data_IF_069013266003
#
_entry.id   IF_069013266003
#
_cell.length_a   1.000
_cell.length_b   1.000
_cell.length_c   1.000
_cell.angle_alpha   90.00
_cell.angle_beta   90.00
_cell.angle_gamma   90.00
#
_symmetry.space_group_name_H-M   'P 1'
#
loop_
_entity.id
_entity.type
_entity.pdbx_description
1 polymer ?
#
# COMPACT_ATOMS: atom_id res chain seq x y z
N UNK A 1 6.15 -25.65 -10.34
CA UNK A 1 5.89 -24.90 -9.08
C UNK A 1 6.64 -24.64 -7.89
N UNK A 2 7.12 -23.57 -7.68
CA UNK A 2 7.77 -23.43 -6.66
C UNK A 2 7.45 -24.33 -5.36
N UNK A 3 8.77 -25.34 -4.48
CA UNK A 3 8.76 -25.43 -3.35
C UNK A 3 7.80 -25.16 -2.61
N UNK A 4 7.39 -25.74 -1.16
CA UNK A 4 6.61 -25.14 -0.07
C UNK A 4 6.01 -25.71 0.75
N UNK A 5 5.59 -25.66 2.21
CA UNK A 5 5.04 -26.68 2.94
C UNK A 5 3.67 -26.67 2.80
N UNK A 6 3.11 -28.29 3.15
CA UNK A 6 2.06 -28.91 2.71
C UNK A 6 0.97 -28.49 4.21
N UNK A 7 -0.11 -28.20 2.89
CA UNK A 7 -1.46 -27.63 3.95
C UNK A 7 -2.46 -28.07 3.98
N UNK A 8 -2.74 -28.12 5.53
CA UNK A 8 -4.18 -28.83 5.68
C UNK A 8 -5.13 -28.96 4.42
N UNK A 9 -6.13 -29.67 4.51
CA UNK A 9 -7.40 -29.21 3.62
C UNK A 9 -8.18 -28.81 4.00
N UNK A 10 -8.48 -27.82 2.53
CA UNK A 10 -9.55 -26.70 2.77
C UNK A 10 -8.71 -25.06 3.52
N UNK A 11 -8.13 -25.02 4.41
CA UNK A 11 -7.30 -24.39 5.28
C UNK A 11 -5.96 -24.15 4.52
N UNK A 12 -5.21 -24.73 3.95
CA UNK A 12 -4.01 -24.71 4.00
C UNK A 12 -2.93 -24.41 5.22
N UNK A 13 -2.27 -23.17 4.91
CA UNK A 13 -0.99 -23.09 5.96
C UNK A 13 -1.77 -21.03 6.42
N UNK A 14 -2.92 -21.52 6.43
CA UNK A 14 -3.87 -20.22 6.91
C UNK A 14 -3.87 -20.01 8.45
N UNK A 15 -3.83 -21.22 9.09
CA UNK A 15 -3.74 -21.42 10.48
C UNK A 15 -2.30 -21.16 10.94
N UNK A 16 -1.31 -21.24 10.55
CA UNK A 16 0.52 -20.82 10.68
C UNK A 16 0.30 -19.42 10.59
N UNK A 17 -0.46 -18.49 9.46
CA UNK A 17 0.05 -17.30 9.80
C UNK A 17 -1.16 -16.52 10.28
N UNK A 18 -2.37 -17.19 10.94
CA UNK A 18 -3.02 -16.25 12.21
C UNK A 18 -2.42 -16.51 13.43
N UNK A 19 -1.74 -17.20 13.80
CA UNK A 19 -1.24 -18.02 14.77
C UNK A 19 0.44 -16.75 15.67
N UNK A 20 0.95 -17.22 14.09
CA UNK A 20 2.75 -16.39 14.05
C UNK A 20 2.39 -14.79 13.87
N UNK A 21 3.10 -14.44 13.90
CA UNK A 21 3.22 -12.88 13.25
C UNK A 21 3.61 -12.93 11.53
N UNK A 22 2.66 -12.30 10.46
CA UNK A 22 3.02 -12.83 9.27
C UNK A 22 4.49 -12.54 8.81
N UNK A 23 4.94 -11.76 9.38
CA UNK A 23 6.15 -11.36 8.74
C UNK A 23 7.46 -12.43 8.97
N UNK A 24 7.30 -13.10 10.47
CA UNK A 24 7.62 -13.98 11.25
C UNK A 24 7.65 -15.30 10.28
N UNK A 25 6.71 -15.68 10.25
CA UNK A 25 5.71 -16.64 9.17
C UNK A 25 6.51 -16.70 7.71
N UNK A 26 6.63 -15.76 7.06
CA UNK A 26 7.35 -16.21 6.02
C UNK A 26 8.62 -15.83 5.42
N UNK A 27 9.09 -15.38 6.71
CA UNK A 27 10.79 -15.05 6.97
C UNK A 27 11.40 -16.63 7.46
N UNK A 28 10.27 -17.44 7.91
CA UNK A 28 10.96 -18.73 8.44
C UNK A 28 11.21 -19.70 6.98
N UNK A 29 9.62 -19.73 6.36
CA UNK A 29 9.24 -20.37 4.82
C UNK A 29 10.53 -19.98 3.84
N UNK A 30 10.87 -18.64 3.91
CA UNK A 30 11.73 -18.66 2.78
C UNK A 30 13.31 -19.08 3.36
N UNK A 31 13.70 -19.12 4.94
CA UNK A 31 15.06 -20.33 4.79
C UNK A 31 14.44 -21.49 4.86
N UNK A 32 13.59 -21.77 4.52
CA UNK A 32 13.29 -23.54 4.74
C UNK A 32 13.18 -24.09 3.11
N UNK A 33 12.59 -23.01 2.19
CA UNK A 33 12.18 -23.36 1.24
C UNK A 33 13.00 -22.55 -0.14
N UNK A 34 13.89 -21.63 0.26
CA UNK A 34 14.29 -20.68 -0.49
C UNK A 34 13.80 -19.65 -0.54
N UNK A 35 13.99 -18.66 -1.68
CA UNK A 35 13.79 -17.18 -2.06
C UNK A 35 12.38 -17.33 -2.89
N UNK A 36 12.00 -18.13 -3.56
CA UNK A 36 10.73 -18.58 -4.10
C UNK A 36 9.80 -19.87 -3.82
N UNK A 37 9.33 -19.73 -2.97
CA UNK A 37 7.80 -20.80 -2.41
C UNK A 37 6.68 -20.68 -2.90
N UNK A 38 5.62 -21.13 -2.25
CA UNK A 38 4.36 -21.13 -2.50
C UNK A 38 4.29 -21.54 -1.29
N UNK A 39 2.60 -21.12 -0.62
CA UNK A 39 2.16 -21.33 0.36
C UNK A 39 0.38 -21.19 -0.06
N UNK A 40 -0.32 -21.93 0.85
CA UNK A 40 -2.11 -22.67 0.46
C UNK A 40 -2.55 -21.70 1.48
N UNK A 41 -2.89 -20.49 1.04
CA UNK A 41 -3.81 -19.76 2.30
C UNK A 41 -5.17 -19.87 2.09
N UNK A 42 -6.26 -20.91 2.80
CA UNK A 42 -7.69 -21.39 2.80
C UNK A 42 -7.63 -21.89 1.22
N UNK A 43 -8.30 -21.73 0.28
CA UNK A 43 -8.91 -21.83 -0.86
C UNK A 43 -7.73 -21.80 -1.74
N UNK A 44 -6.55 -20.96 -1.85
CA UNK A 44 -6.07 -19.81 -2.83
C UNK A 44 -4.80 -20.55 -2.51
N UNK A 45 -4.05 -20.80 -3.62
CA UNK A 45 -2.12 -20.68 -3.66
C UNK A 45 -1.58 -19.34 -4.04
N UNK A 46 -0.77 -19.02 -3.37
CA UNK A 46 0.23 -17.99 -3.50
C UNK A 46 1.22 -18.47 -3.53
N UNK A 47 2.26 -17.30 -4.38
CA UNK A 47 3.46 -17.74 -4.74
C UNK A 47 3.89 -16.04 -3.90
N UNK A 48 4.92 -16.81 -2.79
CA UNK A 48 6.16 -15.47 -2.18
C UNK A 48 7.40 -15.29 -2.90
N UNK A 49 7.34 -14.30 -3.36
CA UNK A 49 8.77 -13.40 -3.76
C UNK A 49 9.19 -12.89 -3.07
N UNK A 50 10.65 -13.40 -2.17
CA UNK A 50 11.49 -12.98 -1.13
C UNK A 50 12.92 -13.16 -1.58
N UNK A 51 13.57 -12.39 -2.25
CA UNK A 51 14.66 -11.59 -3.18
C UNK A 51 14.40 -11.12 -4.16
N UNK A 52 15.30 -9.73 -3.72
CA UNK A 52 15.42 -8.33 -5.15
C UNK A 52 15.02 -9.16 -6.21
N UNK A 53 15.89 -9.98 -6.70
CA UNK A 53 15.88 -10.78 -7.95
C UNK A 53 14.94 -11.19 -8.33
N UNK A 54 14.34 -11.96 -8.29
CA UNK A 54 12.93 -12.17 -8.08
C UNK A 54 11.34 -11.23 -8.10
N UNK A 55 12.02 -10.55 -7.31
CA UNK A 55 11.34 -9.07 -7.18
C UNK A 55 10.90 -8.27 -8.57
N UNK A 56 12.25 -8.27 -9.23
CA UNK A 56 12.64 -7.73 -10.16
C UNK A 56 12.37 -7.92 -11.57
N UNK A 57 12.68 -9.17 -11.70
CA UNK A 57 12.12 -10.00 -12.58
C UNK A 57 10.19 -10.21 -12.73
N UNK A 58 9.76 -10.45 -11.80
CA UNK A 58 8.40 -10.20 -11.93
C UNK A 58 7.71 -8.66 -12.08
N UNK A 59 7.78 -7.94 -10.97
CA UNK A 59 7.45 -6.91 -11.12
C UNK A 59 7.82 -5.69 -12.25
N UNK A 60 9.35 -5.88 -12.23
CA UNK A 60 9.54 -5.00 -13.22
C UNK A 60 9.96 -5.55 -15.05
N UNK A 61 10.51 -6.65 -15.21
CA UNK A 61 11.12 -7.11 -16.61
C UNK A 61 9.51 -7.94 -16.71
N UNK A 62 8.50 -8.40 -15.87
CA UNK A 62 7.37 -9.09 -16.34
C UNK A 62 6.25 -8.27 -15.64
N UNK A 63 6.49 -6.58 -15.88
CA UNK A 63 5.43 -6.28 -15.23
C UNK A 63 4.26 -6.37 -16.07
N UNK A 64 3.66 -6.05 -16.96
CA UNK A 64 2.69 -6.85 -17.69
C UNK A 64 2.05 -7.83 -17.28
N UNK A 65 2.69 -8.39 -16.83
CA UNK A 65 1.79 -9.90 -16.64
C UNK A 65 1.83 -9.76 -15.09
N UNK A 66 2.43 -9.18 -13.96
CA UNK A 66 2.06 -9.32 -12.78
C UNK A 66 1.21 -8.19 -11.97
N UNK A 67 0.33 -7.20 -13.00
CA UNK A 67 -0.16 -6.16 -12.97
C UNK A 67 -1.27 -6.09 -12.40
N UNK A 68 -1.80 -6.90 -12.07
CA UNK A 68 -3.40 -7.56 -11.83
C UNK A 68 -3.44 -7.53 -10.12
N UNK A 69 -4.50 -7.07 -9.34
CA UNK A 69 -4.98 -7.21 -8.52
C UNK A 69 -5.54 -8.16 -7.56
N UNK A 70 -5.19 -8.85 -6.41
CA UNK A 70 -5.73 -9.70 -5.76
C UNK A 70 -7.31 -9.80 -5.17
N UNK A 71 -7.91 -10.33 -6.14
CA UNK A 71 -9.63 -10.47 -5.54
C UNK A 71 -9.64 -10.84 -3.70
N UNK A 72 -10.40 -10.83 -3.33
CA UNK A 72 -11.15 -11.29 -2.19
C UNK A 72 -10.05 -11.18 -0.96
N UNK A 73 -9.53 -9.63 -0.95
CA UNK A 73 -9.13 -9.00 -0.41
C UNK A 73 -9.78 -8.19 0.18
N UNK A 74 -9.65 -7.77 1.64
CA UNK A 74 -10.30 -6.75 2.11
C UNK A 74 -10.22 -5.51 1.42
N UNK A 75 -8.98 -4.62 0.63
CA UNK A 75 -9.04 -3.84 -0.23
C UNK A 75 -9.97 -4.08 -1.45
N UNK A 76 -10.51 -4.77 -1.92
CA UNK A 76 -11.06 -5.23 -2.81
C UNK A 76 -12.68 -5.15 -2.79
N UNK A 77 -12.95 -5.86 -1.20
CA UNK A 77 -14.20 -6.01 -0.89
C UNK A 77 -15.21 -4.27 -0.53
N UNK A 78 -14.33 -3.41 0.14
CA UNK A 78 -14.24 -2.31 -0.04
C UNK A 78 -14.32 -1.07 -1.24
N UNK A 79 -13.23 -1.68 -1.83
CA UNK A 79 -13.29 -0.50 -3.74
C UNK A 79 -14.26 -1.17 -4.36
N UNK A 80 -14.69 -2.43 -4.80
CA UNK A 80 -15.09 -3.06 -5.21
C UNK A 80 -14.67 -3.27 -7.07
N UNK A 81 -13.33 -3.24 -7.36
CA UNK A 81 -12.54 -2.93 -8.78
C UNK A 81 -12.83 -1.63 -9.10
N UNK A 82 -12.61 -0.82 -8.16
CA UNK A 82 -13.02 0.72 -8.58
C UNK A 82 -11.32 1.84 -8.03
N UNK A 83 -11.39 2.59 -8.37
CA UNK A 83 -10.35 3.79 -7.58
C UNK A 83 -8.84 3.24 -8.35
N UNK A 84 -7.49 4.12 -8.19
CA UNK A 84 -6.59 3.69 -8.12
C UNK A 84 -5.91 2.53 -7.99
N UNK A 85 -6.62 1.96 -6.62
CA UNK A 85 -5.72 1.24 -6.00
C UNK A 85 -6.07 -0.24 -6.47
N UNK A 86 -7.56 -0.74 -6.59
CA UNK A 86 -7.92 -1.80 -6.87
C UNK A 86 -8.96 -1.71 -8.89
N UNK A 87 -8.63 -0.62 -9.25
CA UNK A 87 -9.12 -0.74 -10.99
C UNK A 87 -8.08 -2.00 -11.54
N UNK A 88 -8.42 -1.99 -12.57
CA UNK A 88 -7.56 -3.05 -13.51
C UNK A 88 -7.82 -2.22 -15.25
N UNK A 89 -6.64 -2.30 -15.85
CA UNK A 89 -6.44 -2.38 -17.34
C UNK A 89 -6.73 -0.98 -17.53
N UNK A 90 -7.60 -0.71 -18.57
CA UNK A 90 -8.09 0.94 -19.29
C UNK A 90 -8.69 1.72 -18.13
N UNK A 91 -9.78 1.31 -16.92
CA UNK A 91 -9.81 1.72 -16.10
C UNK A 91 -8.65 2.99 -15.02
N UNK A 92 -7.70 1.41 -15.16
CA UNK A 92 -6.55 2.07 -14.14
C UNK A 92 -5.94 3.06 -14.88
N UNK A 93 -5.54 2.76 -16.06
CA UNK A 93 -4.61 4.04 -16.80
C UNK A 93 -5.00 5.18 -16.78
N UNK A 94 -6.29 4.95 -16.97
CA UNK A 94 -7.01 6.11 -17.15
C UNK A 94 -7.14 7.01 -15.55
N UNK A 95 -7.62 6.41 -14.86
CA UNK A 95 -7.55 6.62 -13.18
C UNK A 95 -6.44 7.58 -12.99
N UNK A 96 -4.97 6.71 -12.89
CA UNK A 96 -3.44 6.77 -12.76
C UNK A 96 -3.70 7.94 -13.30
N UNK A 97 -3.62 7.83 -14.60
CA UNK A 97 -3.06 9.39 -15.67
C UNK A 97 -3.77 10.70 -14.88
N UNK A 98 -5.27 10.34 -14.67
CA UNK A 98 -6.03 11.35 -13.85
C UNK A 98 -5.46 11.95 -13.04
N UNK A 99 -5.39 10.76 -11.55
CA UNK A 99 -5.15 11.58 -10.41
C UNK A 99 -3.42 12.31 -10.41
N UNK A 100 -2.57 11.53 -11.24
CA UNK A 100 -1.38 12.16 -11.55
C UNK A 100 -1.22 13.56 -11.76
N UNK A 101 -1.86 13.81 -12.77
CA UNK A 101 -2.36 15.25 -13.48
C UNK A 101 -2.25 15.78 -12.47
N UNK A 102 -3.96 15.89 -11.80
CA UNK A 102 -4.25 16.76 -10.81
C UNK A 102 -3.53 16.83 -9.48
N UNK A 103 -2.34 15.83 -8.93
CA UNK A 103 -1.96 15.50 -8.00
C UNK A 103 -0.73 16.69 -8.88
N UNK A 104 0.56 16.61 -9.82
CA UNK A 104 0.89 17.66 -10.21
C UNK A 104 0.26 18.99 -9.80
N UNK A 105 -0.92 19.62 -10.32
CA UNK A 105 -1.82 20.82 -10.77
C UNK A 105 -1.92 21.74 -9.09
N UNK A 106 -1.94 20.46 -7.85
CA UNK A 106 -2.18 20.56 -6.64
C UNK A 106 -0.52 20.65 -6.34
N UNK A 107 0.62 20.91 -6.83
CA UNK A 107 1.71 21.09 -6.59
C UNK A 107 2.43 20.00 -6.09
N UNK A 108 1.68 18.40 -5.85
CA UNK A 108 2.89 17.50 -6.18
C UNK A 108 4.36 17.43 -6.99
N UNK A 109 5.69 17.91 -5.57
CA UNK A 109 6.95 17.90 -6.55
C UNK A 109 7.15 19.71 -6.57
N UNK A 110 6.70 20.03 -6.42
CA UNK A 110 6.69 21.48 -6.10
C UNK A 110 7.16 21.74 -5.05
N UNK A 111 7.74 23.46 -4.68
CA UNK A 111 7.92 24.07 -3.37
C UNK A 111 6.58 24.09 -2.56
N UNK A 112 5.55 24.60 -2.98
CA UNK A 112 4.32 24.91 -2.68
C UNK A 112 3.98 23.62 -1.72
N UNK A 113 4.04 22.15 -1.64
CA UNK A 113 4.11 21.54 -1.12
C UNK A 113 5.13 21.56 0.42
N UNK A 114 6.19 21.94 -0.36
CA UNK A 114 7.14 22.01 0.80
C UNK A 114 7.10 22.46 1.72
N UNK A 115 6.40 24.29 1.30
CA UNK A 115 5.85 25.53 1.90
C UNK A 115 4.79 24.85 3.54
N UNK A 116 3.74 24.20 2.39
CA UNK A 116 3.04 23.82 3.45
C UNK A 116 2.95 22.34 4.42
N UNK A 117 4.05 21.26 4.18
CA UNK A 117 4.43 20.33 5.23
C UNK A 117 5.38 20.74 5.92
N UNK A 118 6.27 22.36 5.90
CA UNK A 118 6.95 22.61 6.79
C UNK A 118 6.09 23.25 7.67
N UNK A 119 5.02 24.23 6.97
CA UNK A 119 4.10 24.79 8.16
C UNK A 119 3.44 23.72 8.81
N UNK A 120 2.72 22.90 8.81
CA UNK A 120 2.23 21.68 9.33
C UNK A 120 3.44 20.99 10.20
N UNK A 121 4.38 20.86 10.12
CA UNK A 121 5.54 20.29 10.71
C UNK A 121 5.65 21.16 11.94
N UNK A 122 5.81 22.80 11.75
CA UNK A 122 5.97 23.82 12.74
C UNK A 122 4.80 23.74 13.68
N UNK A 123 3.42 23.50 13.18
CA UNK A 123 1.95 23.48 13.78
C UNK A 123 2.58 21.95 15.14
N UNK A 124 2.92 21.19 14.20
CA UNK A 124 2.82 19.59 15.01
C UNK A 124 3.67 20.11 16.75
N UNK A 125 5.34 20.63 15.96
CA UNK A 125 5.86 20.80 17.08
C UNK A 125 5.52 21.66 18.18
N UNK A 126 5.12 23.11 17.46
CA UNK A 126 4.70 23.77 18.73
C UNK A 126 3.66 23.16 19.59
N UNK A 127 2.76 22.23 19.33
CA UNK A 127 1.63 21.69 19.63
C UNK A 127 2.25 20.09 20.89
N UNK A 128 3.50 19.78 20.36
CA UNK A 128 3.80 18.66 21.12
C UNK A 128 5.17 19.32 21.89
N UNK A 129 5.96 20.54 22.27
CA UNK A 129 6.71 20.87 22.61
C UNK A 129 6.42 21.25 23.98
N UNK A 130 5.73 21.23 24.50
CA UNK A 130 4.85 21.38 25.93
C UNK A 130 4.97 19.86 26.65
N UNK A 131 4.88 18.85 25.54
CA UNK A 131 4.99 17.25 25.98
C UNK A 131 6.31 17.14 25.93
N UNK A 132 6.86 17.09 26.16
CA UNK A 132 8.39 17.07 25.74
C UNK A 132 8.82 16.38 27.47
N UNK A 133 9.51 14.56 27.49
CA UNK A 133 9.61 14.11 28.94
C UNK A 133 8.64 13.63 29.31
N UNK A 134 7.04 13.82 29.07
CA UNK A 134 5.92 13.63 29.33
C UNK A 134 5.19 12.64 28.49
N UNK A 135 4.77 11.22 28.85
CA UNK A 135 3.66 10.19 28.41
C UNK A 135 2.74 11.13 27.87
N UNK A 136 2.41 11.22 26.65
CA UNK A 136 1.36 12.01 25.77
C UNK A 136 1.11 11.06 24.56
N UNK A 137 -0.17 11.05 24.50
CA UNK A 137 -1.01 10.63 23.30
C UNK A 137 -1.13 11.39 22.47
N UNK A 138 -0.34 11.63 21.17
CA UNK A 138 -0.93 12.53 20.28
C UNK A 138 -1.75 12.15 19.28
N UNK A 139 -2.70 13.40 19.76
CA UNK A 139 -4.42 13.37 18.75
C UNK A 139 -3.73 12.91 17.73
N UNK A 140 -4.45 12.17 16.25
CA UNK A 140 -4.55 12.47 15.21
C UNK A 140 -5.61 13.09 14.77
N UNK A 141 -5.34 14.82 15.04
CA UNK A 141 -5.78 15.89 14.27
C UNK A 141 -6.67 15.65 13.03
N UNK A 142 -8.09 15.55 12.74
CA UNK A 142 -8.36 15.48 11.38
C UNK A 142 -7.68 16.72 10.70
N UNK A 143 -7.07 16.09 9.52
CA UNK A 143 -6.20 17.21 8.73
C UNK A 143 -6.93 18.44 8.39
N UNK A 144 -6.94 19.38 8.59
CA UNK A 144 -7.79 21.17 8.69
C UNK A 144 -6.96 21.66 6.82
N UNK A 145 -7.72 20.44 5.94
CA UNK A 145 -7.21 21.14 4.82
C UNK A 145 -8.06 22.52 4.68
N UNK A 146 -6.99 23.42 4.64
CA UNK A 146 -7.66 24.79 4.37
C UNK A 146 -7.23 24.85 3.03
N UNK A 147 -7.88 24.64 2.34
CA UNK A 147 -7.64 24.89 0.13
C UNK A 147 -7.22 26.99 0.37
N UNK A 148 -5.81 26.72 0.38
CA UNK A 148 -4.84 28.30 -0.34
C UNK A 148 -6.03 29.12 -1.35
N UNK A 149 -6.07 28.37 -2.50
CA UNK A 149 -6.66 28.83 -3.54
C UNK A 149 -8.19 29.02 -3.69
N UNK A 150 -8.89 29.52 -2.98
CA UNK A 150 -10.25 30.09 -3.83
C UNK A 150 -10.10 29.69 -5.17
N UNK A 151 -11.39 28.83 -5.53
CA UNK A 151 -11.36 28.71 -7.09
C UNK A 151 -11.89 29.49 -7.63
N UNK A 152 -11.33 30.61 -8.13
CA UNK A 152 -11.85 31.91 -9.31
C UNK A 152 -13.11 30.96 -9.84
N UNK A 153 -13.90 31.49 -9.72
CA UNK A 153 -14.95 31.51 -10.89
C UNK A 153 -14.60 31.16 -12.65
N UNK A 154 -14.99 29.81 -12.70
CA UNK A 154 -15.29 29.56 -14.02
C UNK A 154 -16.74 29.79 -14.55
N UNK A 155 -16.90 31.41 -14.81
CA UNK A 155 -18.07 31.85 -15.80
C UNK A 155 -17.84 31.24 -17.01
N UNK A 156 -18.36 30.35 -17.52
CA UNK A 156 -18.77 30.91 -18.94
C UNK A 156 -19.99 30.27 -19.13
#
# INVERSE_FOLDING_TARGET
>A
MPPGPKGLPLVGNLFDLLWEDSICFFSRLSKEYGPLYSVQLGLRRVVVLNSSHWLTQAFVRQGDMFNHRPRGTVLSFIMRGKGIADAEDRVWRESRRFTLHVLRDFGLGKRSVETYVNRELHDFLDATQEKVGKPYNIPLRPGHFRPQHRLAHVRR
#
